data_IF_623372352708
#
_entry.id   IF_623372352708
#
_cell.length_a   1.000
_cell.length_b   1.000
_cell.length_c   1.000
_cell.angle_alpha   90.00
_cell.angle_beta   90.00
_cell.angle_gamma   90.00
#
_symmetry.space_group_name_H-M   'P 1'
#
loop_
_entity.id
_entity.type
_entity.pdbx_description
1 polymer ?
#
# COMPACT_ATOMS: atom_id res chain seq x y z
N UNK A 1 7.52 7.97 -6.00
CA UNK A 1 6.64 6.59 -5.97
C UNK A 1 6.53 7.47 -4.55
N UNK A 2 4.62 7.73 -4.07
CA UNK A 2 3.99 8.05 -2.90
C UNK A 2 2.96 6.61 -2.50
N UNK A 3 2.84 5.87 -1.51
CA UNK A 3 2.43 5.00 -0.66
C UNK A 3 1.68 5.38 0.66
N UNK A 4 0.19 5.29 0.41
CA UNK A 4 -0.43 5.71 1.62
C UNK A 4 -1.19 4.45 1.97
N UNK A 5 -0.98 3.66 3.19
CA UNK A 5 -1.62 3.15 4.21
C UNK A 5 -2.89 2.79 4.39
N UNK A 6 -4.05 2.85 4.35
CA UNK A 6 -5.77 3.27 4.43
C UNK A 6 -5.51 1.84 5.62
N UNK A 7 -6.28 2.71 6.86
CA UNK A 7 -6.65 1.94 7.76
C UNK A 7 -8.47 2.49 8.13
N UNK A 8 -8.98 1.67 8.51
CA UNK A 8 -10.33 1.23 9.05
C UNK A 8 -10.35 1.79 10.36
N UNK A 9 -11.43 2.57 11.09
CA UNK A 9 -11.67 3.03 12.58
C UNK A 9 -13.29 2.73 12.20
N UNK A 10 -13.88 1.87 13.26
CA UNK A 10 -15.60 1.79 12.87
C UNK A 10 -16.32 2.93 13.93
N UNK A 11 -17.54 3.26 13.80
CA UNK A 11 -18.48 4.24 14.21
C UNK A 11 -18.55 4.25 15.41
N UNK A 12 -18.53 3.09 16.15
CA UNK A 12 -18.11 2.75 17.64
C UNK A 12 -16.90 3.60 18.14
N UNK A 13 -15.76 3.88 17.24
CA UNK A 13 -14.63 3.77 17.59
C UNK A 13 -13.53 3.03 17.89
N UNK A 14 -13.90 1.71 17.59
CA UNK A 14 -13.30 -0.07 17.60
C UNK A 14 -12.27 0.25 16.28
N UNK A 15 -10.85 -0.31 16.49
CA UNK A 15 -9.86 -0.48 15.25
C UNK A 15 -10.03 -1.90 14.76
N UNK A 16 -10.26 -1.39 13.05
CA UNK A 16 -10.56 -3.17 12.62
C UNK A 16 -9.03 -4.14 12.23
N UNK A 17 -9.47 -4.85 13.13
CA UNK A 17 -8.81 -5.94 13.45
C UNK A 17 -7.25 -6.43 12.65
N UNK A 18 -8.35 -6.40 11.15
CA UNK A 18 -7.30 -6.65 10.00
C UNK A 18 -6.30 -6.01 9.89
N UNK A 19 -6.90 -4.56 10.08
CA UNK A 19 -5.58 -3.29 10.08
C UNK A 19 -4.64 -3.45 10.66
N UNK A 20 -4.70 -3.55 11.88
CA UNK A 20 -4.01 -3.76 13.40
C UNK A 20 -2.85 -5.21 13.14
N UNK A 21 -3.00 -6.23 12.62
CA UNK A 21 -2.45 -7.16 11.80
C UNK A 21 -1.39 -6.96 10.80
N UNK A 22 -2.05 -6.52 10.04
CA UNK A 22 -1.20 -5.86 8.79
C UNK A 22 0.02 -4.37 9.29
N UNK A 23 -0.60 -3.51 10.23
CA UNK A 23 0.10 -2.59 10.29
C UNK A 23 1.31 -3.64 11.26
N UNK A 24 1.17 -4.59 12.44
CA UNK A 24 1.80 -5.03 13.24
C UNK A 24 3.03 -5.99 12.07
N UNK A 25 2.62 -6.60 11.11
CA UNK A 25 3.45 -7.23 10.13
C UNK A 25 4.64 -5.65 9.06
N UNK A 26 4.20 -5.20 9.01
CA UNK A 26 4.66 -4.45 7.74
C UNK A 26 5.62 -2.97 8.99
N UNK A 27 5.65 -3.12 10.14
CA UNK A 27 6.55 -2.90 11.37
C UNK A 27 7.57 -3.97 11.41
N UNK A 28 7.07 -5.35 12.02
CA UNK A 28 7.83 -6.22 12.52
C UNK A 28 8.90 -6.59 10.90
N UNK A 29 8.47 -6.42 9.68
CA UNK A 29 9.10 -6.99 8.48
C UNK A 29 9.99 -5.36 8.00
N UNK A 30 10.13 -4.38 8.43
CA UNK A 30 10.78 -3.22 8.60
C UNK A 30 10.36 -2.38 7.20
N UNK A 31 9.07 -2.86 6.37
CA UNK A 31 8.52 -2.37 5.86
C UNK A 31 7.72 -0.58 6.07
N UNK A 32 7.42 -0.80 7.21
CA UNK A 32 6.35 0.62 7.07
C UNK A 32 7.64 2.00 7.25
N UNK A 33 8.87 1.72 6.82
CA UNK A 33 9.73 2.78 6.94
C UNK A 33 9.58 3.19 5.38
N UNK A 34 8.65 2.26 4.81
CA UNK A 34 8.41 2.61 3.21
C UNK A 34 7.07 3.15 3.02
N UNK A 35 5.88 3.22 3.99
CA UNK A 35 4.82 3.93 3.63
C UNK A 35 5.15 5.77 3.69
N UNK A 36 4.39 6.30 3.00
CA UNK A 36 4.79 7.60 3.16
C UNK A 36 3.44 8.35 3.83
N UNK A 37 2.57 7.61 3.80
CA UNK A 37 1.20 8.31 4.79
C UNK A 37 0.32 6.83 5.15
N UNK A 38 0.11 7.37 6.70
CA UNK A 38 -1.42 6.25 6.87
C UNK A 38 -2.28 7.53 7.33
N UNK A 39 -3.27 6.68 6.42
CA UNK A 39 -4.82 7.59 6.44
C UNK A 39 -5.67 6.54 6.90
N UNK A 40 -6.66 6.99 8.17
CA UNK A 40 -7.61 6.01 8.93
C UNK A 40 -8.59 6.86 7.88
N UNK A 41 -9.38 5.77 7.53
CA UNK A 41 -10.96 6.01 7.17
C UNK A 41 -12.17 5.38 8.62
N UNK A 42 -12.41 6.83 9.11
CA UNK A 42 -12.96 6.78 10.07
C UNK A 42 -14.56 6.83 10.20
N UNK A 43 -15.44 5.82 10.32
CA UNK A 43 -16.52 5.99 9.71
C UNK A 43 -17.78 6.89 10.58
N UNK A 44 -17.23 7.62 11.86
CA UNK A 44 -17.76 8.43 12.26
C UNK A 44 -17.47 10.02 11.89
N UNK A 45 -16.41 9.94 10.90
CA UNK A 45 -16.10 11.23 10.17
C UNK A 45 -16.03 11.13 8.49
N UNK A 46 -17.31 11.23 7.75
CA UNK A 46 -16.88 10.94 6.32
C UNK A 46 -15.89 11.84 5.29
N UNK A 47 -15.57 12.82 6.32
CA UNK A 47 -14.40 13.76 5.79
C UNK A 47 -12.89 13.42 6.08
N UNK A 48 -12.57 12.52 7.06
CA UNK A 48 -11.57 11.21 7.14
C UNK A 48 -11.11 10.93 6.05
N UNK A 49 -9.76 11.22 6.00
CA UNK A 49 -8.76 11.49 4.77
C UNK A 49 -9.05 10.12 4.62
N UNK A 50 -8.71 8.86 5.20
CA UNK A 50 -9.30 7.56 4.58
C UNK A 50 -10.64 7.74 3.71
N UNK A 51 -11.58 7.65 4.50
CA UNK A 51 -13.06 7.58 3.64
C UNK A 51 -13.06 8.48 2.53
N UNK A 52 -12.06 9.41 2.34
CA UNK A 52 -12.08 10.45 0.96
C UNK A 52 -11.59 9.50 0.16
N UNK A 53 -9.86 8.97 0.57
CA UNK A 53 -9.41 7.96 0.23
C UNK A 53 -10.03 6.82 -0.65
N UNK A 54 -10.83 6.03 0.35
CA UNK A 54 -11.70 4.66 -0.20
C UNK A 54 -13.01 5.43 -0.98
N UNK A 55 -13.29 6.50 -1.20
CA UNK A 55 -14.66 6.84 -1.93
C UNK A 55 -13.88 7.09 -3.20
N UNK A 56 -13.04 7.56 -3.11
CA UNK A 56 -11.90 8.07 -4.23
C UNK A 56 -11.50 7.09 -5.26
N UNK A 57 -11.12 5.75 -4.63
CA UNK A 57 -10.61 4.29 -5.61
C UNK A 57 -11.80 3.50 -5.67
N UNK A 58 -13.31 4.05 -5.07
CA UNK A 58 -14.09 3.12 -5.18
C UNK A 58 -14.35 1.44 -3.93
N UNK A 59 -13.67 1.50 -2.84
CA UNK A 59 -13.49 0.88 -2.37
C UNK A 59 -13.94 0.56 -0.65
N UNK A 60 -14.75 -0.32 -0.28
CA UNK A 60 -15.40 -0.11 0.90
C UNK A 60 -14.89 -1.10 2.26
N UNK A 61 -14.23 -1.20 2.04
CA UNK A 61 -12.97 -2.38 3.36
C UNK A 61 -11.71 -1.80 3.10
N UNK A 62 -11.20 -2.25 4.77
CA UNK A 62 -9.91 -2.02 4.99
C UNK A 62 -9.12 -2.81 5.30
N UNK A 63 -8.21 -2.97 5.42
CA UNK A 63 -6.74 -2.36 5.05
C UNK A 63 -6.95 -2.64 3.54
N UNK A 64 -6.11 -1.46 3.03
CA UNK A 64 -5.40 -1.12 1.46
C UNK A 64 -4.45 -0.46 1.29
N UNK A 65 -3.86 0.11 0.51
CA UNK A 65 -2.89 0.64 -0.41
C UNK A 65 -2.81 1.25 -1.15
N UNK A 66 -2.74 2.67 -1.76
CA UNK A 66 -2.81 3.59 -2.91
C UNK A 66 -1.26 3.61 -2.95
N UNK A 67 -0.88 3.28 -4.14
CA UNK A 67 0.55 3.45 -4.94
C UNK A 67 0.33 5.06 -6.03
N UNK A 68 0.79 5.45 -5.60
CA UNK A 68 0.70 6.48 -6.71
C UNK A 68 2.07 7.13 -7.35
N UNK A 69 2.10 7.13 -8.59
CA UNK A 69 3.40 6.94 -9.22
C UNK A 69 3.03 8.35 -10.31
N UNK A 70 3.77 8.96 -10.88
CA UNK A 70 3.66 10.24 -11.99
C UNK A 70 3.17 9.69 -12.96
N UNK A 71 2.21 8.38 -13.77
CA UNK A 71 1.36 8.33 -14.76
C UNK A 71 0.73 7.48 -14.22
N UNK A 72 0.55 6.40 -12.96
CA UNK A 72 -0.40 5.63 -12.61
C UNK A 72 -0.58 5.59 -10.90
N UNK A 73 -1.85 5.49 -10.64
CA UNK A 73 -2.74 5.09 -9.40
C UNK A 73 -2.79 3.56 -9.23
N UNK A 74 -2.10 2.84 -8.68
CA UNK A 74 -2.67 1.03 -8.45
C UNK A 74 -2.56 1.15 -6.77
N UNK A 75 -3.75 0.13 -6.44
CA UNK A 75 -4.55 0.36 -5.68
C UNK A 75 -4.73 -1.46 -4.94
N UNK A 76 -3.78 -2.12 -4.10
CA UNK A 76 -3.85 -3.01 -3.40
C UNK A 76 -4.71 -3.29 -2.07
N UNK A 77 -5.51 -4.33 -2.47
CA UNK A 77 -6.48 -5.03 -1.38
C UNK A 77 -5.76 -5.68 -0.65
N UNK A 78 -4.62 -7.14 -1.30
CA UNK A 78 -4.33 -7.78 -1.05
C UNK A 78 -2.23 -7.97 -0.70
N UNK A 79 -2.64 -7.90 0.87
CA UNK A 79 -1.21 -7.71 1.19
C UNK A 79 0.10 -7.82 0.59
N UNK A 80 0.06 -9.46 0.40
CA UNK A 80 1.20 -10.13 0.18
C UNK A 80 1.21 -9.79 -1.54
N UNK A 81 0.69 -9.34 -2.15
CA UNK A 81 0.56 -8.62 -3.30
C UNK A 81 1.45 -7.44 -3.79
N UNK A 82 1.03 -6.69 -2.49
CA UNK A 82 1.47 -5.37 -2.43
C UNK A 82 3.22 -5.69 -2.08
N UNK A 83 3.05 -5.95 -0.96
CA UNK A 83 4.93 -6.28 -0.71
C UNK A 83 5.79 -7.29 -1.97
N UNK A 84 5.50 -8.13 -2.62
CA UNK A 84 5.62 -8.78 -4.19
C UNK A 84 5.91 -7.71 -5.19
N UNK A 85 4.92 -6.38 -5.31
CA UNK A 85 5.25 -6.05 -6.47
C UNK A 85 6.18 -4.39 -6.21
N UNK A 86 6.04 -4.61 -5.05
CA UNK A 86 6.17 -2.48 -4.74
C UNK A 86 7.22 -2.20 -3.17
N UNK A 87 7.28 -3.19 -2.19
CA UNK A 87 8.04 -3.52 -1.58
C UNK A 87 9.28 -4.64 -1.58
N UNK A 88 9.16 -5.68 -2.25
CA UNK A 88 10.18 -6.08 -2.75
C UNK A 88 10.24 -6.40 -4.27
N UNK A 89 10.28 -5.59 -4.83
CA UNK A 89 10.25 -5.96 -6.29
C UNK A 89 10.97 -7.07 -7.01
N UNK A 90 10.43 -7.89 -7.64
CA UNK A 90 11.67 -8.79 -8.52
C UNK A 90 12.65 -8.28 -9.01
N UNK A 91 13.92 -8.48 -8.92
CA UNK A 91 15.11 -7.51 -9.56
C UNK A 91 15.04 -7.81 -10.61
N UNK A 92 14.81 -6.39 -11.42
CA UNK A 92 14.90 -6.35 -13.20
C UNK A 92 16.02 -7.37 -14.11
N UNK A 93 15.20 -8.37 -14.74
CA UNK A 93 16.09 -8.87 -15.71
C UNK A 93 17.59 -7.80 -15.99
N UNK A 94 18.49 -8.65 -15.58
CA UNK A 94 19.99 -7.94 -15.79
C UNK A 94 20.09 -8.29 -17.20
N UNK A 95 19.76 -7.67 -18.47
CA UNK A 95 20.29 -8.16 -19.71
C UNK A 95 21.75 -8.10 -19.42
N UNK A 96 22.24 -9.67 -19.82
CA UNK A 96 23.67 -9.68 -20.14
C UNK A 96 23.85 -9.48 -21.32
N UNK A 97 24.49 -7.75 -21.85
CA UNK A 97 24.46 -8.01 -23.08
C UNK A 97 25.67 -8.79 -23.47
N UNK A 98 26.02 -9.57 -24.04
CA UNK A 98 27.37 -10.40 -23.96
C UNK A 98 27.60 -9.93 -25.69
N UNK A 99 28.01 -8.74 -25.93
CA UNK A 99 28.29 -7.94 -27.17
C UNK A 99 30.12 -8.59 -26.94
N UNK A 100 30.48 -10.06 -27.44
CA UNK A 100 31.91 -10.41 -27.66
C UNK A 100 32.09 -10.23 -29.40
N UNK A 101 32.07 -8.75 -29.66
CA UNK A 101 32.95 -8.53 -31.41
C UNK A 101 34.66 -9.56 -31.16
N UNK A 102 34.90 -9.63 -31.73
CA UNK A 102 36.13 -10.22 -32.01
C UNK A 102 36.31 -12.24 -32.34
N UNK A 103 36.77 -12.48 -33.60
CA UNK A 103 37.62 -11.72 -34.92
C UNK A 103 38.36 -13.55 -35.35
#
# INVERSE_FOLDING_TARGET
>A
MHITFVKKRHADGSSCGKCAEIERRLIRDGHMASIDVVAVADMADVESLGMRLAHEVGTDFAPFFIVRETTQTRVYTIYLKFVREILTPPAAPVGHNSSSVAG
#
